data_IF_915392337758
#
_entry.id   IF_915392337758
#
_cell.length_a   1.000
_cell.length_b   1.000
_cell.length_c   1.000
_cell.angle_alpha   90.00
_cell.angle_beta   90.00
_cell.angle_gamma   90.00
#
_symmetry.space_group_name_H-M   'P 1'
#
loop_
_entity.id
_entity.type
_entity.pdbx_description
1 polymer ?
#
# COMPACT_ATOMS: atom_id res chain seq x y z
N UNK A 1 7.67 3.05 9.65
CA UNK A 1 6.16 1.72 9.93
C UNK A 1 5.61 1.80 10.97
N UNK A 2 6.62 2.09 12.23
CA UNK A 2 6.28 1.58 13.36
C UNK A 2 5.32 2.97 14.58
N UNK A 3 5.34 4.08 13.99
CA UNK A 3 4.99 5.39 13.89
C UNK A 3 3.44 6.27 13.29
N UNK A 4 3.08 5.07 12.18
CA UNK A 4 1.75 5.15 11.34
C UNK A 4 2.38 4.88 10.08
N UNK A 5 3.43 4.67 9.39
CA UNK A 5 4.29 4.89 8.11
C UNK A 5 4.03 3.25 7.66
N UNK A 6 3.78 3.18 6.45
CA UNK A 6 3.44 1.45 5.94
C UNK A 6 4.87 0.81 5.55
N UNK A 7 5.86 1.46 5.16
CA UNK A 7 7.31 0.73 4.75
C UNK A 7 8.04 2.32 4.48
N UNK A 8 9.54 1.94 4.65
CA UNK A 8 10.40 3.18 4.82
C UNK A 8 10.20 3.68 2.86
N UNK A 9 9.95 3.17 2.33
CA UNK A 9 10.49 4.25 0.89
C UNK A 9 8.49 4.71 1.02
N UNK A 10 7.77 4.64 1.68
CA UNK A 10 6.46 5.99 1.84
C UNK A 10 6.92 6.67 2.29
N UNK A 11 7.49 8.07 1.78
CA UNK A 11 7.69 9.23 2.62
C UNK A 11 6.49 9.91 3.01
N UNK A 12 6.16 10.42 4.12
CA UNK A 12 5.16 11.29 4.30
C UNK A 12 5.35 12.88 4.25
N UNK A 13 5.09 14.03 4.15
CA UNK A 13 5.43 15.53 4.03
C UNK A 13 3.90 15.91 4.82
N UNK A 14 4.24 16.97 5.93
CA UNK A 14 2.99 17.37 6.19
C UNK A 14 3.42 18.77 6.10
N UNK A 15 2.59 19.82 5.87
CA UNK A 15 2.58 21.30 6.09
C UNK A 15 1.62 22.09 6.66
N UNK A 16 2.14 22.43 7.90
CA UNK A 16 0.96 23.18 8.57
C UNK A 16 0.52 24.47 7.90
N UNK A 17 -1.11 24.78 7.98
CA UNK A 17 -1.96 25.84 7.16
C UNK A 17 -2.12 26.43 8.52
N UNK A 18 -2.11 28.14 8.01
CA UNK A 18 -2.14 28.72 9.18
C UNK A 18 -3.07 29.94 8.52
N UNK A 19 -3.88 30.55 8.98
CA UNK A 19 -4.69 31.51 8.79
C UNK A 19 -4.27 32.68 10.45
N UNK A 20 -4.51 33.61 9.69
CA UNK A 20 -4.44 34.93 11.13
C UNK A 20 -3.21 34.70 11.87
N UNK A 21 -1.85 33.98 11.48
CA UNK A 21 -0.91 33.71 12.92
C UNK A 21 -1.01 32.31 13.76
N UNK A 22 -2.36 31.74 13.23
CA UNK A 22 -3.16 29.95 14.09
C UNK A 22 -2.97 29.37 12.95
N UNK A 23 -2.68 27.84 13.40
CA UNK A 23 -2.42 26.96 12.43
C UNK A 23 -4.14 26.49 12.51
N UNK A 24 -4.67 25.86 11.35
CA UNK A 24 -5.91 25.81 11.13
C UNK A 24 -6.10 24.21 10.55
N UNK A 25 -5.01 23.89 9.63
CA UNK A 25 -5.44 22.53 9.11
C UNK A 25 -3.43 22.19 8.70
N UNK A 26 -3.64 20.94 8.12
CA UNK A 26 -2.19 20.10 7.34
C UNK A 26 -2.89 20.09 5.92
N UNK A 27 -1.96 20.16 4.98
CA UNK A 27 -1.52 19.46 3.52
C UNK A 27 -0.93 18.45 3.89
N UNK A 28 -1.14 17.44 3.70
CA UNK A 28 -0.37 16.18 3.48
C UNK A 28 -0.33 14.96 2.56
N UNK A 29 0.59 14.94 2.18
CA UNK A 29 1.69 14.13 0.66
C UNK A 29 1.90 12.91 0.98
N UNK A 30 2.12 11.51 0.64
CA UNK A 30 2.59 10.35 0.17
C UNK A 30 3.14 10.09 -1.36
N UNK A 31 4.36 9.78 -0.57
CA UNK A 31 4.90 9.14 -2.45
C UNK A 31 5.66 7.91 -1.85
N UNK A 32 5.46 7.02 -2.59
CA UNK A 32 6.54 5.91 -2.71
C UNK A 32 7.84 6.23 -3.15
N UNK A 33 8.79 6.02 -2.74
CA UNK A 33 9.82 6.32 -3.88
C UNK A 33 10.76 5.60 -4.03
N UNK A 34 11.49 5.52 -5.12
CA UNK A 34 11.77 4.69 -5.93
C UNK A 34 13.11 4.18 -5.15
N UNK A 35 14.03 4.15 -4.20
CA UNK A 35 14.79 4.35 -3.39
C UNK A 35 15.40 5.05 -2.11
N UNK A 36 15.62 4.12 -0.97
CA UNK A 36 15.52 4.91 0.34
C UNK A 36 16.87 4.63 0.86
N UNK A 37 17.82 3.56 -0.06
CA UNK A 37 18.94 3.54 0.92
C UNK A 37 18.82 1.68 1.02
N UNK A 38 19.30 1.27 2.21
CA UNK A 38 19.41 -0.23 2.40
C UNK A 38 20.45 -1.06 1.28
N UNK A 39 20.58 -2.67 1.73
CA UNK A 39 20.80 -3.28 1.61
C UNK A 39 21.22 -3.70 0.28
N UNK A 40 19.89 -3.50 -0.92
CA UNK A 40 19.03 -3.97 -1.65
C UNK A 40 19.06 -2.71 -3.23
N UNK A 41 18.75 -2.06 -4.37
CA UNK A 41 18.40 -1.72 -5.01
C UNK A 41 16.80 -1.58 -5.00
N UNK A 42 16.14 -0.58 -4.74
CA UNK A 42 14.76 -0.25 -4.49
C UNK A 42 14.22 -0.30 -3.30
N UNK A 43 15.22 -1.10 -2.14
CA UNK A 43 15.08 -0.78 -0.53
C UNK A 43 13.91 -1.54 -0.42
N UNK A 44 13.63 -2.87 -1.03
CA UNK A 44 12.07 -3.78 -1.00
C UNK A 44 13.01 -5.18 -1.04
N UNK A 45 13.49 -5.69 -0.16
CA UNK A 45 14.38 -6.94 -0.16
C UNK A 45 13.51 -7.68 0.80
N UNK A 46 12.99 -8.95 0.34
CA UNK A 46 11.92 -9.70 0.79
C UNK A 46 13.03 -10.89 2.24
N UNK A 47 14.49 -10.95 2.18
CA UNK A 47 15.10 -11.35 2.48
C UNK A 47 15.78 -10.69 4.08
N UNK A 48 15.57 -9.42 4.04
CA UNK A 48 15.46 -8.64 5.22
C UNK A 48 15.01 -8.92 6.39
N UNK A 49 16.02 -9.09 7.38
CA UNK A 49 15.69 -9.08 9.01
C UNK A 49 15.45 -8.44 10.15
N UNK A 50 15.98 -7.60 9.72
CA UNK A 50 15.34 -6.09 10.81
C UNK A 50 15.25 -4.79 9.84
N UNK A 51 14.57 -4.00 10.02
CA UNK A 51 14.02 -2.89 9.56
C UNK A 51 15.11 -2.10 9.25
N UNK A 52 16.20 -1.95 9.68
CA UNK A 52 17.76 -1.11 9.58
C UNK A 52 18.28 -1.71 8.46
N UNK A 53 18.15 -2.81 7.71
CA UNK A 53 18.64 -3.38 6.30
C UNK A 53 17.51 -2.86 5.68
N UNK A 54 17.07 -1.85 5.34
CA UNK A 54 16.01 -1.58 4.36
C UNK A 54 16.05 -0.40 4.04
N UNK A 55 16.59 0.39 4.95
CA UNK A 55 16.82 2.18 4.02
C UNK A 55 16.75 3.16 5.49
N UNK A 56 16.78 4.28 4.89
CA UNK A 56 17.17 5.36 6.24
C UNK A 56 15.70 5.51 6.28
N UNK A 57 15.81 5.52 8.16
CA UNK A 57 14.43 5.85 8.72
C UNK A 57 14.11 7.33 9.02
N UNK A 58 13.08 7.92 8.87
CA UNK A 58 13.55 9.24 8.86
C UNK A 58 12.51 8.90 10.02
N UNK A 59 12.69 10.09 11.04
CA UNK A 59 11.70 10.16 12.21
C UNK A 59 10.87 12.16 11.89
N UNK A 60 9.92 11.71 11.98
CA UNK A 60 9.35 13.43 12.21
C UNK A 60 10.51 14.56 12.40
N UNK A 61 10.89 15.04 10.72
CA UNK A 61 11.85 15.91 11.18
C UNK A 61 11.14 17.19 10.25
N UNK A 62 11.60 18.50 10.09
CA UNK A 62 11.25 19.93 9.58
C UNK A 62 12.48 19.75 8.44
N UNK A 63 11.51 19.63 7.47
CA UNK A 63 12.48 19.44 5.91
C UNK A 63 12.52 21.05 5.31
N UNK A 64 11.80 22.10 6.08
CA UNK A 64 12.09 23.56 5.97
C UNK A 64 11.39 24.27 7.16
N UNK A 65 12.19 24.81 8.02
CA UNK A 65 12.19 25.71 8.77
C UNK A 65 11.72 26.94 8.73
N UNK A 66 10.54 27.89 9.07
CA UNK A 66 10.38 29.25 8.32
C UNK A 66 10.42 29.45 7.08
N UNK A 67 9.90 28.89 6.10
CA UNK A 67 10.41 28.85 4.93
C UNK A 67 11.67 28.48 4.25
N UNK A 68 12.74 28.46 5.47
CA UNK A 68 13.87 28.12 4.99
C UNK A 68 14.56 26.26 4.47
N UNK A 69 14.80 25.90 3.61
CA UNK A 69 15.22 24.87 3.06
C UNK A 69 16.28 24.38 4.44
N UNK A 70 16.10 23.04 5.29
CA UNK A 70 17.18 22.57 6.07
C UNK A 70 18.24 21.84 5.05
N UNK A 71 19.06 22.35 5.12
CA UNK A 71 20.48 21.60 4.07
C UNK A 71 21.15 20.59 4.37
N UNK A 72 21.00 20.08 5.71
CA UNK A 72 21.24 19.18 6.08
C UNK A 72 20.31 18.38 6.18
N UNK A 73 19.07 17.80 6.30
CA UNK A 73 18.15 16.91 5.95
C UNK A 73 18.55 16.44 4.66
N UNK A 74 18.16 17.48 3.42
CA UNK A 74 18.40 17.30 2.19
C UNK A 74 19.79 16.64 1.41
N UNK A 75 21.22 17.08 1.63
CA UNK A 75 22.29 16.62 1.73
C UNK A 75 22.04 14.98 2.19
N UNK A 76 21.36 14.52 3.90
CA UNK A 76 21.26 13.76 4.54
C UNK A 76 21.13 12.52 3.10
N UNK A 77 19.47 12.58 2.77
CA UNK A 77 18.76 12.28 2.14
C UNK A 77 19.59 12.40 0.86
N UNK A 78 20.41 13.14 -0.08
CA UNK A 78 20.77 13.01 -1.23
C UNK A 78 22.16 11.63 -1.12
N UNK A 79 22.62 11.70 0.10
CA UNK A 79 23.97 10.83 0.34
C UNK A 79 23.43 9.36 0.54
N UNK A 80 21.96 9.06 0.84
CA UNK A 80 22.11 7.70 1.64
C UNK A 80 20.77 7.11 0.46
N UNK A 81 21.06 8.07 -0.57
CA UNK A 81 19.79 7.17 -2.05
C UNK A 81 20.72 7.06 -3.31
N UNK A 82 20.20 5.61 -3.81
CA UNK A 82 21.36 5.62 -5.19
C UNK A 82 20.82 6.20 -6.20
N UNK A 83 19.91 7.23 -6.10
CA UNK A 83 19.27 7.66 -7.58
C UNK A 83 18.53 8.87 -7.16
N UNK A 84 19.81 9.52 -6.19
CA UNK A 84 19.03 11.48 -5.83
C UNK A 84 18.40 12.13 -6.98
N UNK A 85 18.87 12.17 -7.79
CA UNK A 85 17.78 13.49 -8.64
C UNK A 85 16.42 12.55 -8.51
N UNK A 86 16.14 11.42 -9.01
CA UNK A 86 14.55 10.86 -8.85
C UNK A 86 14.13 11.48 -7.32
N UNK A 87 14.55 11.41 -6.37
CA UNK A 87 14.55 11.31 -5.14
C UNK A 87 13.89 11.98 -4.23
N UNK A 88 14.85 13.43 -5.08
CA UNK A 88 14.95 14.59 -4.39
C UNK A 88 14.31 15.13 -5.88
N UNK A 89 13.46 14.80 -6.80
CA UNK A 89 12.40 15.17 -7.73
C UNK A 89 11.00 15.18 -6.93
N UNK A 90 11.45 13.70 -6.79
CA UNK A 90 9.74 13.37 -5.57
C UNK A 90 9.17 13.93 -4.99
N UNK A 91 10.54 14.47 -3.78
CA UNK A 91 10.05 15.18 -2.30
C UNK A 91 9.88 16.75 -2.86
N UNK A 92 10.26 16.94 -3.96
CA UNK A 92 9.86 18.69 -5.16
C UNK A 92 8.80 18.75 -5.11
N UNK A 93 8.62 17.50 -6.21
CA UNK A 93 6.39 17.29 -6.33
C UNK A 93 5.41 16.80 -5.27
N UNK A 94 5.83 16.45 -4.07
CA UNK A 94 5.30 16.51 -3.07
C UNK A 94 5.03 17.78 -1.87
N UNK A 95 6.21 18.71 -1.86
CA UNK A 95 6.22 19.84 -1.72
C UNK A 95 5.23 20.65 -2.56
N UNK A 96 5.03 20.57 -4.04
CA UNK A 96 4.72 21.31 -4.90
C UNK A 96 2.92 21.32 -4.66
N UNK A 97 2.93 19.86 -4.74
CA UNK A 97 1.44 19.63 -4.30
C UNK A 97 0.73 20.07 -2.83
N UNK A 98 1.86 19.92 -1.69
CA UNK A 98 1.47 21.26 -0.33
C UNK A 98 1.10 22.57 -0.80
N UNK A 99 2.00 23.18 -1.57
CA UNK A 99 1.76 24.56 -1.94
C UNK A 99 0.22 24.49 -2.38
N UNK A 100 0.47 23.94 -3.34
CA UNK A 100 -1.05 24.06 -3.91
C UNK A 100 -2.34 23.49 -3.18
N UNK A 101 -2.20 22.64 -2.39
CA UNK A 101 -2.76 22.50 -1.34
C UNK A 101 -3.41 24.05 -0.23
N UNK A 102 -2.09 24.50 0.19
CA UNK A 102 -2.49 26.18 0.77
C UNK A 102 -2.71 26.89 -0.20
N UNK A 103 -2.52 27.35 -1.20
CA UNK A 103 -3.06 28.33 -2.29
C UNK A 103 -4.90 28.24 -2.25
N UNK A 104 -5.00 26.73 -2.60
CA UNK A 104 -6.53 26.61 -2.69
C UNK A 104 -7.11 26.70 -1.28
N UNK A 105 -6.34 25.92 0.17
CA UNK A 105 -7.20 26.24 1.32
C UNK A 105 -7.42 27.78 1.43
N UNK A 106 -6.90 28.12 1.24
CA UNK A 106 -6.44 30.49 1.00
C UNK A 106 -7.74 30.64 0.83
N UNK A 107 -8.18 30.36 -0.51
CA UNK A 107 -9.35 30.46 -1.46
C UNK A 107 -10.37 30.33 -0.50
N UNK A 108 -10.47 29.58 -0.31
CA UNK A 108 -11.65 28.38 0.50
C UNK A 108 -11.97 29.38 1.54
N UNK A 109 -10.56 29.51 2.64
CA UNK A 109 -10.89 30.67 4.07
C UNK A 109 -11.37 31.73 3.51
N UNK A 110 -10.66 32.52 2.43
CA UNK A 110 -11.66 33.73 1.84
C UNK A 110 -12.91 34.04 1.40
N UNK A 111 -13.53 32.85 0.77
CA UNK A 111 -14.86 32.44 0.34
C UNK A 111 -15.88 32.19 1.52
N UNK A 112 -15.10 31.70 2.20
CA UNK A 112 -16.55 30.79 3.59
C UNK A 112 -15.85 31.56 4.62
N UNK A 113 -14.40 31.90 5.34
CA UNK A 113 -14.25 32.59 6.50
C UNK A 113 -14.18 31.38 7.42
N UNK A 114 -13.34 31.14 8.19
CA UNK A 114 -12.90 30.31 9.03
C UNK A 114 -13.56 28.96 9.92
N UNK A 115 -14.71 30.04 10.55
CA UNK A 115 -15.85 29.29 11.68
C UNK A 115 -16.22 28.38 10.26
N UNK A 116 -16.94 28.73 9.36
CA UNK A 116 -17.74 27.87 8.03
C UNK A 116 -17.30 26.92 7.69
N UNK A 117 -15.94 27.45 7.11
CA UNK A 117 -15.32 26.37 6.44
C UNK A 117 -14.81 25.18 8.02
N UNK A 118 -14.44 25.36 8.73
CA UNK A 118 -14.67 24.30 10.33
C UNK A 118 -15.47 23.49 10.05
N UNK A 119 -16.82 24.24 10.14
CA UNK A 119 -17.86 23.33 9.91
C UNK A 119 -17.93 22.72 9.07
N UNK A 120 -17.91 22.73 7.84
CA UNK A 120 -18.21 21.98 6.73
C UNK A 120 -17.19 21.13 6.52
N UNK A 121 -16.28 21.63 7.39
CA UNK A 121 -14.92 20.09 7.36
C UNK A 121 -15.36 18.74 8.10
N UNK A 122 -16.05 19.36 9.28
CA UNK A 122 -16.39 18.24 10.24
C UNK A 122 -17.90 17.50 9.60
N UNK A 123 -18.77 18.49 8.82
CA UNK A 123 -20.21 17.74 8.43
C UNK A 123 -19.70 17.12 7.32
N UNK A 124 -18.61 17.47 6.79
CA UNK A 124 -18.25 15.90 5.86
C UNK A 124 -17.86 14.74 6.18
N UNK A 125 -17.27 15.19 7.11
CA UNK A 125 -16.96 13.79 8.05
C UNK A 125 -18.21 13.16 8.81
N UNK A 126 -18.91 13.66 9.02
CA UNK A 126 -20.11 13.53 9.87
C UNK A 126 -21.16 12.69 9.28
N UNK A 127 -20.72 13.95 7.76
CA UNK A 127 -21.91 12.79 6.61
C UNK A 127 -21.51 11.73 6.64
N UNK A 128 -20.08 11.30 6.24
CA UNK A 128 -19.58 10.26 5.48
C UNK A 128 -19.82 9.01 7.01
N UNK A 129 -19.34 9.37 8.00
CA UNK A 129 -20.10 8.46 9.52
C UNK A 129 -21.42 7.95 8.87
N UNK A 130 -22.68 8.67 9.04
CA UNK A 130 -23.97 8.68 8.90
C UNK A 130 -24.18 7.96 7.91
N UNK A 131 -23.99 8.09 6.60
CA UNK A 131 -23.74 7.19 5.39
C UNK A 131 -23.45 5.72 5.79
N UNK A 132 -22.10 5.54 6.50
CA UNK A 132 -21.47 4.23 6.25
C UNK A 132 -22.04 3.68 7.41
N UNK A 133 -22.61 3.98 8.52
CA UNK A 133 -23.54 3.59 9.66
C UNK A 133 -24.96 2.95 8.76
N UNK A 134 -25.11 3.65 8.21
CA UNK A 134 -26.51 3.46 7.23
C UNK A 134 -26.49 2.20 6.39
N UNK A 135 -25.64 2.22 5.62
CA UNK A 135 -25.39 1.06 4.91
C UNK A 135 -24.68 0.16 5.44
N UNK A 136 -23.99 -0.11 6.62
CA UNK A 136 -23.68 -1.13 7.40
C UNK A 136 -25.06 -1.83 8.20
N UNK A 137 -25.79 -0.99 8.71
CA UNK A 137 -27.31 -1.31 9.31
C UNK A 137 -27.81 -2.45 8.08
N UNK A 138 -28.08 -2.19 6.86
CA UNK A 138 -28.68 -2.45 6.07
C UNK A 138 -27.96 -4.11 5.54
N UNK A 139 -26.62 -4.67 6.12
CA UNK A 139 -26.16 -5.73 6.13
C UNK A 139 -26.62 -7.12 7.40
N UNK A 140 -26.25 -7.92 7.20
CA UNK A 140 -27.22 -9.11 8.19
C UNK A 140 -25.75 -9.37 9.39
N UNK A 141 -26.46 -9.08 10.36
CA UNK A 141 -25.84 -9.50 11.72
C UNK A 141 -25.49 -10.73 12.12
N UNK A 142 -24.10 -10.70 12.31
CA UNK A 142 -23.12 -12.15 12.52
C UNK A 142 -22.20 -11.93 12.98
N UNK A 143 -21.19 -13.08 13.13
CA UNK A 143 -19.62 -13.22 13.09
C UNK A 143 -19.22 -14.75 12.30
N UNK A 144 -18.44 -14.22 11.37
CA UNK A 144 -17.42 -14.67 10.49
C UNK A 144 -16.18 -15.14 10.30
N UNK A 145 -15.35 -15.89 10.18
CA UNK A 145 -14.08 -16.31 10.42
C UNK A 145 -13.59 -16.84 8.76
N UNK A 146 -12.49 -16.48 8.59
CA UNK A 146 -11.43 -16.80 7.44
C UNK A 146 -10.23 -16.84 7.91
N UNK A 147 -9.47 -17.76 6.69
CA UNK A 147 -8.29 -18.03 7.31
C UNK A 147 -7.71 -18.47 5.96
N UNK A 148 -6.39 -18.22 5.68
CA UNK A 148 -5.44 -18.19 4.76
C UNK A 148 -3.79 -18.17 4.99
N UNK A 149 -2.94 -18.93 4.11
CA UNK A 149 -2.10 -19.13 4.90
C UNK A 149 -0.96 -18.73 3.70
N UNK A 150 0.28 -18.00 4.12
CA UNK A 150 1.54 -18.38 3.34
C UNK A 150 2.48 -19.20 3.45
N UNK A 151 3.10 -19.93 2.67
CA UNK A 151 3.94 -21.11 2.63
C UNK A 151 5.09 -20.78 3.80
N UNK A 152 5.83 -19.61 3.28
CA UNK A 152 6.88 -19.27 4.59
C UNK A 152 7.17 -17.66 4.32
N UNK A 153 8.17 -17.25 4.98
CA UNK A 153 9.09 -16.14 4.77
C UNK A 153 10.07 -15.07 4.37
N UNK A 154 10.60 -16.99 3.30
CA UNK A 154 11.73 -16.03 2.07
C UNK A 154 12.64 -16.88 3.67
N UNK A 155 12.92 -17.30 5.06
CA UNK A 155 14.50 -17.40 5.60
C UNK A 155 13.76 -18.61 6.38
N UNK A 156 12.69 -18.70 6.93
CA UNK A 156 12.51 -20.37 7.74
C UNK A 156 11.55 -20.85 6.78
N UNK A 157 11.94 -21.85 5.98
CA UNK A 157 11.38 -22.19 4.66
C UNK A 157 10.10 -23.70 4.83
N UNK A 158 10.24 -23.77 6.02
CA UNK A 158 9.13 -24.93 6.94
C UNK A 158 8.66 -24.42 7.52
N UNK A 159 7.68 -23.47 7.67
CA UNK A 159 7.05 -22.58 8.86
C UNK A 159 6.22 -21.57 7.86
N UNK A 160 4.89 -22.20 7.92
CA UNK A 160 3.92 -21.77 7.43
C UNK A 160 3.14 -20.64 7.76
N UNK A 161 2.55 -19.39 7.77
CA UNK A 161 2.55 -18.35 8.71
C UNK A 161 0.68 -18.33 7.97
N UNK A 162 0.29 -18.53 9.22
CA UNK A 162 -1.48 -18.15 9.17
C UNK A 162 -1.66 -16.84 9.03
N UNK A 163 -2.58 -16.60 8.16
CA UNK A 163 -3.62 -14.91 8.76
C UNK A 163 -4.81 -15.98 8.81
N UNK A 164 -5.51 -15.34 10.07
CA UNK A 164 -7.01 -15.35 10.58
C UNK A 164 -7.69 -14.32 10.87
N UNK A 165 -8.90 -13.71 10.32
CA UNK A 165 -9.77 -12.63 10.41
C UNK A 165 -10.42 -13.26 11.19
N UNK A 166 -11.05 -12.52 11.89
CA UNK A 166 -12.58 -12.59 12.68
C UNK A 166 -13.73 -11.01 12.15
N UNK A 167 -14.74 -11.33 11.34
CA UNK A 167 -15.54 -10.13 11.10
C UNK A 167 -16.92 -10.17 11.89
N UNK A 168 -17.35 -9.59 12.78
CA UNK A 168 -18.50 -9.20 13.73
C UNK A 168 -18.80 -7.79 13.03
N UNK A 169 -20.35 -8.12 12.96
CA UNK A 169 -21.43 -7.53 12.64
C UNK A 169 -22.23 -6.95 13.75
N UNK A 170 -22.53 -5.85 13.90
CA UNK A 170 -23.83 -5.71 14.97
C UNK A 170 -24.29 -4.72 14.91
N UNK A 171 -25.32 -4.67 14.26
CA UNK A 171 -26.07 -3.30 14.26
C UNK A 171 -25.48 -2.01 13.37
N UNK A 172 -25.04 -1.13 13.47
CA UNK A 172 -24.20 0.02 12.74
C UNK A 172 -22.61 -0.19 12.67
N UNK A 173 -22.55 -1.33 13.66
CA UNK A 173 -20.69 -1.17 14.02
C UNK A 173 -20.65 -2.33 13.12
N UNK A 174 -19.29 -2.44 12.71
CA UNK A 174 -18.18 -3.66 12.25
C UNK A 174 -17.07 -3.65 13.31
N UNK A 175 -16.61 -4.78 13.52
CA UNK A 175 -15.40 -4.74 14.03
C UNK A 175 -14.39 -6.23 12.78
N UNK A 176 -13.30 -6.11 12.89
CA UNK A 176 -12.51 -7.07 11.94
C UNK A 176 -11.42 -6.91 13.01
N UNK A 177 -11.20 -8.25 13.33
CA UNK A 177 -10.40 -9.00 14.50
C UNK A 177 -9.68 -10.00 13.30
N UNK A 178 -8.13 -9.68 13.79
CA UNK A 178 -7.13 -10.43 13.41
C UNK A 178 -6.67 -11.89 14.68
N UNK A 179 -7.14 -11.24 15.29
CA UNK A 179 -6.19 -12.43 16.59
C UNK A 179 -6.35 -13.79 16.61
N UNK A 180 -5.55 -14.58 16.51
CA UNK A 180 -4.93 -15.26 16.11
C UNK A 180 -4.24 -15.92 14.63
N UNK A 181 -3.98 -14.90 13.79
CA UNK A 181 -2.56 -14.70 13.29
C UNK A 181 -1.42 -15.13 13.36
N UNK A 182 -0.82 -15.26 12.82
CA UNK A 182 1.17 -15.91 13.54
C UNK A 182 1.74 -14.82 13.99
N UNK A 183 2.66 -14.94 15.03
CA UNK A 183 3.87 -13.86 15.48
C UNK A 183 4.49 -13.47 14.29
N UNK A 184 4.79 -12.46 14.56
CA UNK A 184 5.97 -11.79 13.32
C UNK A 184 7.23 -12.73 12.57
N UNK A 185 6.92 -12.44 12.05
CA UNK A 185 8.38 -13.34 11.28
C UNK A 185 9.71 -12.61 11.43
N UNK A 186 10.35 -13.41 10.71
CA UNK A 186 12.28 -12.64 10.24
C UNK A 186 12.35 -12.20 9.13
N UNK A 187 11.44 -12.60 7.72
CA UNK A 187 11.69 -11.93 6.85
C UNK A 187 10.75 -10.89 6.73
N UNK A 188 10.84 -10.00 5.45
CA UNK A 188 10.08 -8.32 5.56
C UNK A 188 9.03 -8.68 5.30
N UNK A 189 7.82 -9.73 5.28
CA UNK A 189 7.28 -9.62 4.59
C UNK A 189 5.96 -8.89 6.27
N UNK A 190 6.15 -8.59 7.23
CA UNK A 190 5.68 -8.41 8.28
C UNK A 190 4.85 -6.95 7.81
N UNK A 191 3.51 -6.73 8.48
CA UNK A 191 2.73 -5.57 8.10
C UNK A 191 2.66 -4.38 9.20
N UNK A 192 2.69 -3.58 9.38
CA UNK A 192 1.98 -2.39 9.89
C UNK A 192 1.27 -2.37 10.31
N UNK A 193 0.43 -1.82 11.82
CA UNK A 193 -0.43 -1.82 11.77
C UNK A 193 -1.47 -0.91 10.77
N UNK A 194 -0.64 0.47 10.69
CA UNK A 194 -1.60 1.24 9.52
C UNK A 194 -2.02 0.16 8.19
N UNK A 195 -1.04 -0.28 7.67
CA UNK A 195 -1.60 -1.20 6.57
C UNK A 195 -2.43 -2.45 6.88
N UNK A 196 -2.62 -2.77 8.11
CA UNK A 196 -3.82 -4.17 8.35
C UNK A 196 -5.10 -3.49 8.39
N UNK A 197 -5.03 -2.02 9.13
CA UNK A 197 -6.54 -0.75 9.28
C UNK A 197 -6.77 -0.68 7.84
N UNK A 198 -5.81 -0.32 6.91
CA UNK A 198 -5.94 0.09 5.48
C UNK A 198 -6.52 -1.05 4.71
N UNK A 199 -6.31 -2.12 4.86
CA UNK A 199 -6.67 -3.40 4.08
C UNK A 199 -8.09 -3.95 4.88
N UNK A 200 -8.85 -3.81 6.06
CA UNK A 200 -9.83 -4.06 6.57
C UNK A 200 -10.63 -3.13 6.49
N UNK A 201 -10.30 -2.03 6.59
CA UNK A 201 -11.43 -1.07 5.87
C UNK A 201 -11.50 -1.07 4.36
N UNK A 202 -10.74 -0.89 3.73
CA UNK A 202 -10.78 -0.72 1.89
C UNK A 202 -11.72 -2.19 1.75
N UNK A 203 -11.41 -3.37 2.50
CA UNK A 203 -12.34 -4.66 2.01
C UNK A 203 -13.71 -4.26 2.43
N UNK A 204 -14.13 -3.64 3.83
CA UNK A 204 -15.24 -3.14 4.10
C UNK A 204 -15.92 -2.17 3.12
N UNK A 205 -15.24 -1.41 2.84
CA UNK A 205 -15.59 0.07 1.99
C UNK A 205 -15.78 -0.81 0.62
N UNK A 206 -15.40 -1.80 -0.07
CA UNK A 206 -15.62 -2.47 -1.65
C UNK A 206 -16.86 -3.05 -1.42
N UNK A 207 -17.73 -3.59 -0.20
CA UNK A 207 -19.22 -4.13 -0.18
C UNK A 207 -20.06 -3.21 0.01
N UNK A 208 -19.56 -1.49 0.53
CA UNK A 208 -20.79 -0.29 0.20
C UNK A 208 -21.01 0.56 -0.94
N UNK A 209 -21.94 1.34 -0.94
CA UNK A 209 -22.17 1.88 -1.92
C UNK A 209 -20.71 3.13 -1.74
N UNK A 210 -21.18 2.94 -3.39
CA UNK A 210 -20.11 4.40 -3.98
C UNK A 210 -20.12 5.20 -3.74
N UNK A 211 -21.29 6.06 -3.26
CA UNK A 211 -21.28 7.21 -3.17
C UNK A 211 -21.09 7.67 -1.55
N UNK A 212 -20.47 7.39 -0.82
CA UNK A 212 -20.10 7.28 0.18
C UNK A 212 -18.42 8.20 0.65
N UNK A 213 -18.58 9.32 0.83
CA UNK A 213 -17.37 10.33 0.66
C UNK A 213 -16.26 9.39 1.55
N UNK A 214 -15.14 9.27 1.11
CA UNK A 214 -13.62 8.38 1.78
C UNK A 214 -13.10 9.55 2.85
N UNK A 215 -13.13 9.59 4.00
CA UNK A 215 -12.34 9.91 4.98
C UNK A 215 -12.59 9.44 6.37
N UNK A 216 -12.30 10.29 7.06
CA UNK A 216 -12.36 10.01 8.80
C UNK A 216 -13.53 9.31 9.35
N UNK A 217 -14.83 10.08 8.27
CA UNK A 217 -16.24 9.86 9.06
C UNK A 217 -16.22 7.53 8.35
N UNK A 218 -15.74 6.79 7.66
CA UNK A 218 -15.89 5.86 7.60
C UNK A 218 -14.85 4.90 8.12
N UNK A 219 -14.08 5.57 9.02
CA UNK A 219 -13.06 4.97 9.57
C UNK A 219 -13.69 4.90 11.14
N UNK A 220 -14.47 5.99 11.55
CA UNK A 220 -15.38 5.65 13.15
C UNK A 220 -16.03 4.99 12.98
N UNK A 221 -16.69 4.13 11.98
CA UNK A 221 -17.48 3.23 12.35
C UNK A 221 -17.21 1.82 12.10
N UNK A 222 -15.89 1.45 11.95
CA UNK A 222 -15.06 0.04 11.39
C UNK A 222 -14.31 -0.03 12.56
N UNK A 223 -13.79 -0.61 13.56
CA UNK A 223 -13.42 -1.03 14.57
C UNK A 223 -12.30 -2.30 13.87
N UNK A 224 -10.96 -1.89 14.41
CA UNK A 224 -9.87 -2.95 13.79
C UNK A 224 -9.33 -3.44 14.95
N UNK A 225 -8.60 -4.74 15.00
CA UNK A 225 -7.85 -5.44 16.18
C UNK A 225 -6.73 -6.42 15.80
N UNK A 226 -5.53 -6.01 15.98
CA UNK A 226 -4.40 -6.98 15.32
C UNK A 226 -3.62 -6.62 17.04
N UNK A 227 -3.35 -7.81 17.47
CA UNK A 227 -2.20 -7.65 18.50
C UNK A 227 -1.37 -7.28 18.12
N UNK A 228 -0.47 -6.44 19.17
CA UNK A 228 1.03 -6.36 18.81
C UNK A 228 1.83 -7.61 18.58
N UNK A 229 2.88 -7.38 17.73
CA UNK A 229 4.01 -8.59 17.86
C UNK A 229 3.79 -9.58 17.20
N UNK A 230 2.31 -9.38 15.92
CA UNK A 230 1.97 -10.46 15.14
C UNK A 230 2.37 -9.99 13.77
N UNK A 231 2.31 -11.27 12.63
CA UNK A 231 2.12 -10.70 11.40
C UNK A 231 0.86 -9.44 10.93
N UNK A 232 0.34 -9.38 11.55
CA UNK A 232 -0.65 -8.04 10.96
C UNK A 232 -0.38 -7.29 11.80
N UNK A 233 0.50 -6.79 13.04
CA UNK A 233 1.10 -5.43 13.46
C UNK A 233 2.80 -5.65 14.31
N UNK A 234 3.41 -5.56 13.30
CA UNK A 234 4.43 -6.10 14.03
C UNK A 234 5.29 -5.02 14.50
N UNK A 235 6.14 -4.99 15.84
CA UNK A 235 6.95 -4.18 16.57
C UNK A 235 8.63 -4.42 16.25
N UNK A 236 9.25 -3.61 16.77
CA UNK A 236 10.55 -3.28 16.29
C UNK A 236 11.16 -4.53 16.80
N UNK A 237 12.53 -5.16 16.39
CA UNK A 237 12.80 -4.32 15.00
C UNK A 237 13.02 -4.88 13.64
N UNK A 238 11.14 -5.62 13.37
CA UNK A 238 10.95 -6.54 12.38
C UNK A 238 10.84 -5.63 11.38
N UNK A 239 11.71 -5.98 10.16
CA UNK A 239 11.12 -6.21 8.80
C UNK A 239 10.13 -6.12 8.02
N UNK A 240 10.16 -4.73 7.02
CA UNK A 240 8.57 -4.92 6.54
C UNK A 240 8.70 -4.48 4.80
N UNK A 241 9.99 -4.54 4.35
CA UNK A 241 10.50 -3.93 2.81
C UNK A 241 9.40 -4.43 1.76
N UNK A 242 9.04 -5.84 1.96
CA UNK A 242 8.34 -6.90 1.62
C UNK A 242 6.31 -6.81 1.95
N UNK A 243 6.12 -6.68 2.91
CA UNK A 243 4.93 -6.43 3.26
C UNK A 243 3.72 -6.49 2.49
N UNK A 244 3.49 -6.18 1.34
CA UNK A 244 2.79 -6.22 0.45
C UNK A 244 2.16 -7.72 0.26
N UNK A 245 3.38 -8.67 0.22
CA UNK A 245 2.93 -10.09 0.27
C UNK A 245 1.58 -10.39 1.19
N UNK A 246 2.02 -10.19 2.26
CA UNK A 246 0.98 -10.53 3.28
C UNK A 246 -0.38 -9.73 2.99
N UNK A 247 0.33 -8.22 2.48
CA UNK A 247 -1.15 -7.15 3.16
C UNK A 247 -2.33 -7.91 2.25
N UNK A 248 -1.80 -8.14 0.70
CA UNK A 248 -2.47 -8.49 -0.31
C UNK A 248 -3.14 -9.43 -0.06
N UNK A 249 -2.76 -10.61 0.62
CA UNK A 249 -3.35 -11.71 0.89
C UNK A 249 -4.30 -11.39 2.35
N UNK A 250 -4.48 -10.58 2.97
CA UNK A 250 -5.15 -9.97 4.47
C UNK A 250 -6.50 -9.56 3.66
N UNK A 251 -5.68 -8.66 2.17
CA UNK A 251 -7.11 -8.38 1.38
C UNK A 251 -7.92 -9.27 0.89
N UNK A 252 -7.18 -10.76 0.41
CA UNK A 252 -8.44 -11.91 0.11
C UNK A 252 -8.62 -12.53 1.44
N UNK A 253 -8.53 -12.13 2.35
CA UNK A 253 -9.00 -12.97 3.58
C UNK A 253 -10.19 -12.06 4.16
N UNK A 254 -9.99 -10.43 3.95
CA UNK A 254 -11.50 -10.07 3.67
C UNK A 254 -12.46 -10.37 2.76
N UNK A 255 -11.98 -10.84 1.53
CA UNK A 255 -13.23 -10.99 0.51
C UNK A 255 -13.41 -12.18 1.13
N UNK A 256 -12.56 -13.00 1.65
CA UNK A 256 -12.87 -14.49 1.67
C UNK A 256 -14.49 -14.40 3.05
N UNK A 257 -13.43 -14.08 4.09
CA UNK A 257 -14.85 -13.46 5.40
C UNK A 257 -16.13 -12.40 4.81
N UNK A 258 -15.99 -12.05 3.84
CA UNK A 258 -16.83 -11.15 3.50
C UNK A 258 -18.06 -11.81 2.43
N UNK A 259 -17.07 -12.88 1.40
CA UNK A 259 -18.10 -14.08 0.54
C UNK A 259 -19.12 -14.94 1.32
N UNK A 260 -18.80 -15.37 2.75
CA UNK A 260 -19.26 -16.01 3.95
C UNK A 260 -20.90 -15.13 4.42
N UNK A 261 -20.30 -13.75 4.37
CA UNK A 261 -21.39 -13.00 4.68
C UNK A 261 -22.78 -12.13 3.48
N UNK A 262 -21.76 -11.86 2.18
CA UNK A 262 -22.43 -11.56 1.25
C UNK A 262 -22.00 -12.12 -0.67
N UNK A 263 -22.47 -13.12 -0.59
CA UNK A 263 -21.84 -14.35 -1.46
C UNK A 263 -22.18 -13.87 -2.85
N UNK A 264 -23.29 -12.96 -2.87
CA UNK A 264 -23.69 -12.31 -4.58
C UNK A 264 -22.11 -10.93 -4.61
N UNK A 265 -22.31 -10.39 -3.54
CA UNK A 265 -21.24 -9.80 -3.86
C UNK A 265 -19.70 -9.50 -4.04
N UNK A 266 -19.44 -10.57 -3.63
CA UNK A 266 -17.65 -10.31 -3.84
C UNK A 266 -17.08 -11.31 -4.78
N UNK A 267 -15.75 -11.09 -5.09
CA UNK A 267 -15.09 -12.13 -6.25
C UNK A 267 -14.38 -13.03 -5.48
N UNK A 268 -14.01 -14.16 -5.87
CA UNK A 268 -13.19 -15.17 -5.77
C UNK A 268 -11.59 -14.80 -5.22
N UNK A 269 -10.92 -15.28 -4.37
CA UNK A 269 -9.64 -14.94 -4.56
C UNK A 269 -8.94 -14.46 -5.78
N UNK A 270 -7.77 -13.39 -5.26
CA UNK A 270 -7.07 -12.55 -6.17
C UNK A 270 -5.75 -14.00 -6.55
N UNK A 271 -4.99 -13.49 -7.23
CA UNK A 271 -3.65 -14.04 -7.15
C UNK A 271 -2.65 -13.89 -5.88
N UNK A 272 -3.43 -13.03 -4.55
CA UNK A 272 -3.13 -13.48 -3.27
C UNK A 272 -1.87 -13.01 -3.05
N UNK A 273 -0.72 -12.59 -3.93
CA UNK A 273 0.41 -12.19 -3.53
C UNK A 273 0.70 -10.21 -4.62
N UNK A 274 1.71 -10.19 -4.21
CA UNK A 274 2.48 -8.93 -5.00
C UNK A 274 3.76 -9.26 -5.24
N UNK A 275 3.64 -9.84 -6.28
CA UNK A 275 4.63 -10.57 -6.56
C UNK A 275 5.41 -9.07 -7.60
N UNK A 276 6.88 -8.86 -6.81
CA UNK A 276 7.53 -8.36 -7.96
C UNK A 276 9.07 -8.04 -7.69
N UNK A 277 9.83 -6.93 -8.62
CA UNK A 277 10.40 -7.50 -9.26
C UNK A 277 11.25 -5.97 -8.96
N UNK A 278 12.68 -6.17 -8.36
CA UNK A 278 13.54 -5.00 -8.47
C UNK A 278 14.65 -5.22 -8.85
N UNK A 279 15.43 -4.01 -9.88
CA UNK A 279 16.69 -4.67 -10.91
C UNK A 279 17.46 -3.39 -10.50
N UNK A 280 18.39 -3.44 -10.64
CA UNK A 280 19.48 -1.85 -10.02
C UNK A 280 21.27 -2.85 -10.40
N UNK A 281 21.64 -2.12 -10.77
CA UNK A 281 23.06 -1.57 -10.53
C UNK A 281 24.00 -0.27 -11.42
N UNK A 282 25.23 -0.66 -11.53
CA UNK A 282 25.49 0.35 -12.52
C UNK A 282 25.94 0.32 -14.00
N UNK A 283 25.51 1.32 -15.02
CA UNK A 283 26.44 1.12 -16.46
C UNK A 283 27.85 1.23 -16.62
N UNK A 284 28.05 0.44 -17.42
CA UNK A 284 29.45 1.36 -18.07
C UNK A 284 30.62 2.59 -17.37
N UNK A 285 29.59 3.90 -17.43
CA UNK A 285 29.51 4.64 -17.06
C UNK A 285 30.05 4.82 -15.28
N UNK A 286 29.17 4.04 -14.48
CA UNK A 286 29.23 4.17 -13.39
C UNK A 286 27.91 4.37 -13.01
N UNK A 287 27.04 5.01 -13.30
CA UNK A 287 26.28 5.50 -13.21
C UNK A 287 24.85 4.48 -12.52
N UNK A 288 24.31 4.65 -11.73
CA UNK A 288 23.43 3.82 -10.93
C UNK A 288 21.94 3.96 -11.69
N UNK A 289 21.46 2.46 -11.99
CA UNK A 289 19.83 2.93 -12.68
C UNK A 289 19.46 1.56 -11.52
N UNK A 290 17.95 1.78 -11.25
CA UNK A 290 16.71 0.92 -10.39
C UNK A 290 15.77 0.90 -11.08
N UNK A 291 15.22 0.04 -11.35
CA UNK A 291 13.87 -0.51 -12.09
C UNK A 291 13.44 -1.26 -10.78
N UNK A 292 11.87 -0.78 -10.57
CA UNK A 292 11.09 -1.54 -9.71
C UNK A 292 9.65 -2.08 -10.26
N UNK A 293 9.37 -2.96 -10.40
CA UNK A 293 8.27 -3.35 -11.20
C UNK A 293 7.14 -4.32 -10.71
N UNK A 294 6.03 -4.15 -10.29
CA UNK A 294 4.87 -5.15 -9.88
C UNK A 294 4.51 -6.12 -11.03
N UNK A 295 4.51 -7.53 -11.10
CA UNK A 295 3.79 -8.65 -11.69
C UNK A 295 2.26 -8.94 -11.29
N UNK A 296 1.55 -7.88 -11.82
CA UNK A 296 0.02 -7.56 -11.75
C UNK A 296 -0.38 -9.45 -11.89
N UNK A 297 -1.14 -9.65 -11.05
CA UNK A 297 -1.66 -11.39 -11.54
C UNK A 297 -3.28 -11.31 -11.90
N UNK A 298 -4.39 -11.60 -11.45
CA UNK A 298 -5.34 -11.89 -11.86
C UNK A 298 -6.42 -11.43 -10.70
N UNK A 299 -6.94 -11.14 -11.30
CA UNK A 299 -8.84 -11.05 -10.38
C UNK A 299 -9.72 -12.04 -10.50
N UNK A 300 -9.88 -12.78 -8.83
CA UNK A 300 -10.91 -13.93 -9.00
C UNK A 300 -12.05 -13.63 -9.59
N UNK A 301 -12.81 -14.97 -10.82
CA UNK A 301 -14.53 -14.36 -10.82
C UNK A 301 -15.28 -13.80 -10.18
N UNK A 302 -15.87 -13.43 -10.43
CA UNK A 302 -16.92 -12.41 -10.05
C UNK A 302 -18.55 -13.63 -10.06
N UNK A 303 -19.32 -13.24 -9.00
CA UNK A 303 -20.10 -13.47 -8.70
C UNK A 303 -21.24 -13.52 -10.07
N UNK A 304 -20.86 -12.50 -11.04
CA UNK A 304 -21.76 -12.45 -12.43
C UNK A 304 -21.28 -12.54 -13.34
N UNK A 305 -19.58 -12.20 -13.41
CA UNK A 305 -18.52 -12.34 -14.68
C UNK A 305 -17.28 -12.98 -14.01
N UNK A 306 -16.69 -12.85 -15.54
CA UNK A 306 -15.27 -13.46 -15.37
C UNK A 306 -14.40 -12.29 -14.84
N UNK A 307 -13.44 -12.66 -14.14
CA UNK A 307 -12.14 -12.13 -13.50
C UNK A 307 -11.58 -11.29 -14.44
N UNK A 308 -10.96 -10.24 -14.21
CA UNK A 308 -10.16 -9.20 -14.94
C UNK A 308 -8.79 -9.78 -15.19
N UNK A 309 -8.35 -9.39 -16.85
CA UNK A 309 -7.13 -10.06 -16.70
C UNK A 309 -5.88 -9.41 -16.85
N UNK A 310 -4.90 -9.85 -16.37
CA UNK A 310 -3.68 -8.76 -16.00
C UNK A 310 -3.94 -7.71 -14.97
N UNK A 311 -5.20 -7.61 -14.54
CA UNK A 311 -4.93 -6.86 -13.17
C UNK A 311 -4.35 -7.03 -12.01
N UNK A 312 -3.98 -5.81 -11.28
CA UNK A 312 -3.38 -6.16 -9.72
C UNK A 312 -4.59 -6.56 -8.77
N UNK A 313 -4.03 -7.42 -7.98
CA UNK A 313 -4.86 -7.24 -6.58
C UNK A 313 -5.83 -5.89 -6.17
N UNK A 314 -6.23 -6.48 -6.06
CA UNK A 314 -7.79 -5.07 -5.93
C UNK A 314 -7.50 -3.74 -5.31
N UNK A 315 -6.54 -3.86 -4.00
CA UNK A 315 -5.68 -3.16 -2.99
C UNK A 315 -4.77 -2.31 -3.76
N UNK A 316 -3.96 -2.71 -4.99
CA UNK A 316 -2.91 -2.24 -5.22
C UNK A 316 -3.13 -1.20 -6.46
N UNK A 317 -3.85 -0.89 -7.29
CA UNK A 317 -4.45 0.27 -7.77
C UNK A 317 -2.77 0.75 -8.88
N UNK A 318 -2.43 -0.21 -9.58
CA UNK A 318 -1.23 -0.27 -10.09
C UNK A 318 -1.50 -0.25 -11.74
N UNK A 319 -1.06 0.42 -12.30
CA UNK A 319 -0.92 0.39 -14.14
C UNK A 319 0.41 -0.19 -14.63
N UNK A 320 0.39 -0.83 -15.30
CA UNK A 320 1.99 -1.30 -15.86
C UNK A 320 2.43 -0.11 -16.43
N UNK A 321 3.94 0.23 -16.76
CA UNK A 321 4.79 1.14 -17.69
C UNK A 321 4.93 0.28 -18.54
N UNK A 322 4.87 1.10 -19.76
CA UNK A 322 4.53 0.84 -21.19
C UNK A 322 6.52 0.30 -21.57
N UNK A 323 6.20 -0.58 -22.59
CA UNK A 323 7.31 -1.31 -22.88
C UNK A 323 8.42 -0.59 -23.43
N UNK A 324 8.14 0.65 -24.60
CA UNK A 324 8.78 1.62 -25.24
C UNK A 324 9.45 2.60 -23.67
N UNK A 325 8.93 2.96 -22.45
CA UNK A 325 9.49 3.33 -21.84
C UNK A 325 10.63 2.87 -20.76
N UNK A 326 10.13 1.60 -20.07
CA UNK A 326 10.86 0.63 -19.86
C UNK A 326 12.34 0.67 -20.27
N UNK A 327 12.36 0.51 -21.74
CA UNK A 327 13.80 0.31 -22.75
C UNK A 327 14.08 1.33 -23.04
N UNK A 328 13.89 2.72 -22.70
CA UNK A 328 14.30 3.83 -23.20
C UNK A 328 15.28 4.43 -21.81
N UNK A 329 14.38 4.24 -20.56
CA UNK A 329 14.85 4.30 -19.24
C UNK A 329 15.67 3.13 -18.74
N UNK A 330 15.59 2.48 -19.05
CA UNK A 330 16.74 1.07 -18.13
C UNK A 330 16.99 -0.01 -19.10
N UNK A 331 18.69 0.02 -18.72
CA UNK A 331 19.08 -0.98 -19.71
C UNK A 331 18.86 -2.58 -19.69
N UNK A 332 17.48 -2.81 -20.29
CA UNK A 332 16.81 -3.99 -20.22
C UNK A 332 15.89 -3.50 -22.05
N UNK A 333 15.26 -5.25 -22.16
CA UNK A 333 15.09 -4.94 -23.27
C UNK A 333 13.83 -6.72 -22.72
N UNK A 334 12.61 -5.79 -23.44
CA UNK A 334 11.12 -6.38 -23.26
C UNK A 334 10.66 -7.48 -24.56
N UNK A 335 11.25 -9.25 -24.19
CA UNK A 335 11.08 -10.19 -25.21
C UNK A 335 10.00 -10.56 -25.05
N UNK A 336 9.23 -10.07 -24.13
CA UNK A 336 7.65 -10.50 -24.29
C UNK A 336 6.74 -10.02 -23.19
N UNK A 337 5.62 -10.08 -23.45
CA UNK A 337 5.19 -8.69 -22.92
C UNK A 337 3.04 -9.57 -23.22
N UNK A 338 3.02 -11.21 -22.87
CA UNK A 338 1.51 -11.61 -23.55
C UNK A 338 0.59 -12.11 -22.21
N UNK A 339 -0.90 -12.05 -22.30
CA UNK A 339 -1.30 -13.30 -21.65
C UNK A 339 -1.43 -14.68 -21.53
N UNK A 340 -1.38 -15.61 -20.97
CA UNK A 340 -0.97 -16.78 -20.86
C UNK A 340 -2.59 -17.25 -21.09
N UNK A 341 -2.50 -18.15 -22.20
CA UNK A 341 -4.04 -18.72 -22.36
C UNK A 341 -4.17 -19.89 -21.72
N UNK A 342 -5.53 -20.39 -21.44
CA UNK A 342 -5.80 -21.51 -20.41
C UNK A 342 -5.23 -21.82 -19.45
N UNK A 343 -4.69 -20.38 -18.39
CA UNK A 343 -4.41 -20.33 -17.22
C UNK A 343 -4.98 -19.64 -16.40
N UNK A 344 -6.44 -19.77 -16.55
CA UNK A 344 -7.26 -18.85 -15.82
C UNK A 344 -8.10 -19.95 -15.04
N UNK A 345 -8.22 -19.60 -13.30
CA UNK A 345 -8.66 -20.52 -12.77
C UNK A 345 -10.10 -20.72 -12.64
N UNK A 346 -10.78 -22.19 -13.10
CA UNK A 346 -11.90 -23.03 -13.27
C UNK A 346 -12.80 -21.88 -12.60
N UNK A 347 -13.93 -21.98 -12.80
CA UNK A 347 -15.02 -21.86 -12.11
C UNK A 347 -16.84 -21.61 -13.03
N UNK A 348 -17.90 -21.16 -12.57
CA UNK A 348 -19.06 -20.82 -13.17
C UNK A 348 -18.34 -19.58 -14.19
N UNK A 349 -18.11 -18.73 -13.59
CA UNK A 349 -17.08 -17.49 -14.09
C UNK A 349 -15.98 -17.64 -13.87
N UNK A 350 -14.65 -17.41 -14.53
CA UNK A 350 -13.23 -18.00 -14.48
C UNK A 350 -12.37 -16.86 -14.05
N UNK A 351 -11.56 -16.94 -13.61
CA UNK A 351 -10.52 -16.03 -12.76
C UNK A 351 -10.07 -15.18 -14.12
N UNK A 352 -9.57 -14.61 -14.09
CA UNK A 352 -8.56 -13.48 -15.48
C UNK A 352 -7.01 -14.27 -15.33
N UNK A 353 -6.90 -13.89 -16.80
CA UNK A 353 -5.74 -14.83 -17.76
C UNK A 353 -4.22 -14.11 -17.30
N UNK A 354 -3.78 -14.69 -16.38
CA UNK A 354 -2.30 -13.92 -16.14
C UNK A 354 -1.50 -13.76 -17.11
N UNK A 355 -0.46 -12.96 -16.88
CA UNK A 355 0.63 -12.44 -18.33
C UNK A 355 1.95 -13.18 -17.99
N UNK A 356 2.86 -13.52 -18.89
CA UNK A 356 3.84 -13.15 -18.75
C UNK A 356 4.83 -12.49 -19.20
N UNK A 357 5.94 -12.10 -18.62
CA UNK A 357 6.81 -10.79 -19.09
C UNK A 357 8.33 -11.46 -19.01
N UNK A 358 8.85 -11.18 -20.03
CA UNK A 358 9.95 -12.09 -20.31
C UNK A 358 11.23 -10.83 -20.53
N UNK A 359 12.28 -10.85 -19.70
CA UNK A 359 13.34 -9.41 -19.61
C UNK A 359 14.54 -9.67 -20.05
N UNK A 360 15.14 -8.98 -20.99
CA UNK A 360 16.44 -9.21 -20.85
C UNK A 360 17.26 -7.94 -20.77
N UNK A 361 18.50 -8.45 -19.87
CA UNK A 361 19.48 -7.72 -19.32
C UNK A 361 20.27 -7.00 -20.27
N UNK A 362 20.89 -5.85 -20.29
CA UNK A 362 21.94 -5.69 -21.05
C UNK A 362 23.29 -5.11 -20.82
N UNK A 363 23.41 -4.79 -19.23
CA UNK A 363 24.41 -4.30 -18.85
C UNK A 363 25.16 -5.89 -18.30
N UNK A 364 26.30 -5.91 -17.89
CA UNK A 364 27.60 -6.68 -17.31
C UNK A 364 26.75 -7.50 -16.37
N UNK A 365 26.26 -6.62 -15.01
CA UNK A 365 25.93 -7.28 -13.91
C UNK A 365 24.94 -6.27 -13.86
N UNK A 366 24.07 -6.91 -12.79
CA UNK A 366 22.66 -6.31 -12.14
C UNK A 366 22.56 -7.40 -10.83
N UNK A 367 21.72 -6.50 -9.84
CA UNK A 367 21.01 -7.32 -8.56
C UNK A 367 19.84 -7.44 -9.01
N UNK A 368 19.10 -8.87 -9.28
CA UNK A 368 17.78 -9.20 -9.47
C UNK A 368 17.05 -9.65 -7.97
N UNK A 369 16.24 -8.90 -7.42
CA UNK A 369 15.74 -9.24 -5.96
C UNK A 369 13.83 -9.29 -6.38
N UNK A 370 13.56 -10.66 -6.79
CA UNK A 370 12.51 -11.22 -6.65
C UNK A 370 11.45 -11.31 -5.35
N UNK A 371 10.04 -10.91 -5.01
CA UNK A 371 9.31 -10.60 -4.46
C UNK A 371 8.26 -11.63 -4.53
N UNK A 372 8.05 -13.11 -4.30
CA UNK A 372 7.04 -13.49 -4.50
C UNK A 372 6.55 -14.59 -3.66
N UNK A 373 5.07 -15.06 -3.26
CA UNK A 373 4.65 -16.22 -2.23
C UNK A 373 3.65 -16.75 -2.89
N UNK A 374 3.38 -17.75 -2.07
CA UNK A 374 2.37 -18.23 -2.24
C UNK A 374 1.52 -18.62 -0.85
#
# INVERSE_FOLDING_TARGET
PFDGGMHLPDIFIFQPLYHEGKRVAFAATISHHSDVGGRVPGSNASDSTEIYQEGLRIPPLKLFDQGKRNETMWSLIEKNVRIPIQVLGDLRAQLAACHIAETQFAELLERYGLEKLALYMEEVIDYAERLTRAAIAELPDGQWSFEDWIDDDGIDLDRPIRLFVTLTKTGEEITVDWTGSSEQVKGAINNSLSFTVAHSVAGIRSVLPLNIPSNEGVFRVIKVIAPPGTIANMVLPAACAARGLTGFRMGDCMFGVLAMMLPERVCAASDGGNTGVSIGGYDDERKPFIYVDFSCGTHGGRPWADGWQGNSNMFANMASQSIEVIETEQPMQILSYEFMPDRAGPGKFRGGAPYRRDYKFLEREAVLQVRSDR
#
